data_IF_710902864652
#
_entry.id   IF_710902864652
#
_cell.length_a   1.000
_cell.length_b   1.000
_cell.length_c   1.000
_cell.angle_alpha   90.00
_cell.angle_beta   90.00
_cell.angle_gamma   90.00
#
_symmetry.space_group_name_H-M   'P 1'
#
loop_
_entity.id
_entity.type
_entity.pdbx_description
1 polymer ?
#
# COMPACT_ATOMS: atom_id res chain seq x y z
N UNK A 1 -21.58 20.31 2.19
CA UNK A 1 -22.35 21.62 1.84
C UNK A 1 -23.13 21.65 2.93
N UNK A 2 -24.00 21.05 3.62
CA UNK A 2 -24.76 21.44 5.00
C UNK A 2 -24.21 21.60 5.96
N UNK A 3 -22.76 20.93 6.43
CA UNK A 3 -21.63 21.62 7.05
C UNK A 3 -20.93 22.78 7.43
N UNK A 4 -20.68 23.15 6.24
CA UNK A 4 -20.30 24.40 5.76
C UNK A 4 -21.28 25.22 6.06
N UNK A 5 -22.29 25.27 5.36
CA UNK A 5 -23.74 26.50 6.08
C UNK A 5 -23.76 26.41 7.56
N UNK A 6 -23.80 25.46 8.05
CA UNK A 6 -24.00 25.23 9.75
C UNK A 6 -23.07 25.87 10.87
N UNK A 7 -22.10 25.44 10.39
CA UNK A 7 -20.22 25.80 10.82
C UNK A 7 -19.82 26.95 10.60
N UNK A 8 -19.80 27.58 9.42
CA UNK A 8 -18.70 28.17 8.62
C UNK A 8 -17.51 27.47 7.88
N UNK A 9 -17.07 27.68 7.05
CA UNK A 9 -16.68 27.57 5.72
C UNK A 9 -15.11 26.56 6.48
N UNK A 10 -14.11 27.17 7.22
CA UNK A 10 -13.03 26.68 8.08
C UNK A 10 -13.51 25.79 8.44
N UNK A 11 -14.23 25.93 10.02
CA UNK A 11 -14.30 24.65 10.48
C UNK A 11 -14.75 23.06 9.61
N UNK A 12 -15.87 23.81 8.54
CA UNK A 12 -15.76 22.38 7.75
C UNK A 12 -14.99 21.83 7.22
N UNK A 13 -13.60 22.75 6.67
CA UNK A 13 -12.85 22.12 5.72
C UNK A 13 -11.89 21.59 7.03
N UNK A 14 -11.53 21.53 8.33
CA UNK A 14 -10.98 21.41 9.15
C UNK A 14 -11.51 20.04 9.32
N UNK A 15 -12.80 19.68 9.64
CA UNK A 15 -13.76 18.92 9.66
C UNK A 15 -13.75 17.35 8.46
N UNK A 16 -13.43 17.87 7.39
CA UNK A 16 -13.06 17.30 6.15
C UNK A 16 -11.88 16.53 6.28
N UNK A 17 -11.15 17.55 6.66
CA UNK A 17 -9.40 17.25 6.48
C UNK A 17 -8.91 16.26 7.58
N UNK A 18 -9.69 16.46 8.79
CA UNK A 18 -9.72 15.38 10.01
C UNK A 18 -10.16 13.97 9.88
N UNK A 19 -11.34 13.99 8.96
CA UNK A 19 -12.38 12.87 8.73
C UNK A 19 -11.34 12.09 7.71
N UNK A 20 -10.74 12.51 6.48
CA UNK A 20 -9.72 12.41 5.32
C UNK A 20 -8.50 11.96 5.76
N UNK A 21 -8.16 12.21 7.30
CA UNK A 21 -6.89 11.26 7.84
C UNK A 21 -7.08 10.45 8.48
N UNK A 22 -8.30 10.01 8.75
CA UNK A 22 -8.93 8.99 9.79
C UNK A 22 -8.30 7.18 9.31
N UNK A 23 -8.41 7.13 7.94
CA UNK A 23 -7.64 5.91 7.53
C UNK A 23 -6.57 5.60 7.18
N UNK A 24 -5.75 6.67 6.59
CA UNK A 24 -3.98 6.99 6.67
C UNK A 24 -3.09 6.65 7.89
N UNK A 25 -4.38 7.51 9.05
CA UNK A 25 -3.50 7.54 10.74
C UNK A 25 -3.84 5.91 11.01
N UNK A 26 -4.89 5.21 10.53
CA UNK A 26 -5.23 3.93 11.06
C UNK A 26 -4.56 2.62 10.42
N UNK A 27 -4.05 3.39 9.36
CA UNK A 27 -2.79 2.42 8.24
C UNK A 27 -1.70 2.53 9.39
N UNK A 28 -1.28 3.86 9.64
CA UNK A 28 -0.07 4.04 10.63
C UNK A 28 -0.01 3.53 11.42
N UNK A 29 -1.04 3.12 12.73
CA UNK A 29 -1.04 2.90 13.66
C UNK A 29 -0.84 1.34 13.03
N UNK A 30 -1.65 0.61 12.83
CA UNK A 30 -1.40 -0.51 11.67
C UNK A 30 0.55 -1.06 12.28
N UNK A 31 1.25 -0.03 10.89
CA UNK A 31 2.46 -0.29 10.89
C UNK A 31 3.39 -0.09 12.01
N UNK A 32 3.03 0.66 12.93
CA UNK A 32 3.89 0.99 14.14
C UNK A 32 3.23 0.25 15.80
N UNK A 33 2.28 -0.48 15.64
CA UNK A 33 1.93 -1.15 16.64
C UNK A 33 2.49 -2.51 17.56
N UNK A 34 3.94 -2.49 16.99
CA UNK A 34 4.98 -3.53 17.24
C UNK A 34 4.35 -4.83 17.23
N UNK A 35 3.59 -5.16 16.64
CA UNK A 35 2.94 -6.48 16.38
C UNK A 35 3.12 -6.57 14.74
N UNK A 36 3.74 -8.26 14.26
CA UNK A 36 3.88 -8.39 13.26
C UNK A 36 2.42 -8.92 12.00
N UNK A 37 1.85 -8.08 11.19
CA UNK A 37 0.73 -7.70 10.19
C UNK A 37 1.01 -9.02 8.94
N UNK A 38 0.07 -9.46 8.26
CA UNK A 38 0.66 -10.04 7.19
C UNK A 38 -1.02 -10.35 6.29
N UNK A 39 -0.81 -9.69 5.14
CA UNK A 39 -1.77 -9.56 4.33
C UNK A 39 -1.95 -11.28 3.58
N UNK A 40 -3.06 -11.53 3.81
CA UNK A 40 -3.56 -13.51 3.14
C UNK A 40 -4.58 -12.47 2.20
N UNK A 41 -4.16 -12.42 0.34
CA UNK A 41 -4.89 -12.09 -0.39
C UNK A 41 -5.18 -13.52 -0.91
N UNK A 42 -6.72 -13.76 -0.86
CA UNK A 42 -7.43 -14.38 -1.94
C UNK A 42 -7.98 -13.76 -3.13
N UNK A 43 -7.65 -12.93 -3.82
CA UNK A 43 -8.11 -12.37 -5.14
C UNK A 43 -7.94 -11.23 -5.53
N UNK A 44 -9.09 -10.29 -5.62
CA UNK A 44 -8.95 -8.80 -5.94
C UNK A 44 -8.66 -7.80 -4.63
N UNK A 45 -7.58 -7.24 -4.39
CA UNK A 45 -6.99 -6.15 -3.56
C UNK A 45 -6.46 -4.99 -4.18
N UNK A 46 -7.96 -3.83 -4.20
CA UNK A 46 -7.93 -2.58 -4.95
C UNK A 46 -8.27 -1.98 -4.17
N UNK A 47 -7.96 -0.62 -4.53
CA UNK A 47 -7.91 0.63 -3.81
C UNK A 47 -7.69 0.25 -2.54
N UNK A 48 -8.61 1.10 -1.28
CA UNK A 48 -8.27 1.26 -0.11
C UNK A 48 -8.02 -0.52 0.54
N UNK A 49 -8.54 -1.63 -0.11
CA UNK A 49 -8.24 -2.62 -0.01
C UNK A 49 -6.57 -2.78 -0.28
N UNK A 50 -6.10 -2.76 -0.97
CA UNK A 50 -4.68 -2.60 -1.45
C UNK A 50 -3.66 -2.17 -0.56
N UNK A 51 -4.18 -0.17 -0.52
CA UNK A 51 -3.61 0.20 0.85
C UNK A 51 -3.45 -0.08 2.32
N UNK A 52 -4.08 -1.63 2.92
CA UNK A 52 -4.82 -1.82 3.90
C UNK A 52 -3.32 -3.02 4.14
N UNK A 53 -3.53 -3.50 2.45
CA UNK A 53 -2.58 -4.64 2.31
C UNK A 53 -1.00 -4.24 2.14
N UNK A 54 -1.01 -3.16 1.90
CA UNK A 54 0.53 -2.37 1.79
C UNK A 54 0.74 -2.08 3.12
N UNK A 55 0.15 -1.26 4.34
CA UNK A 55 0.22 -1.20 5.33
C UNK A 55 1.03 -2.65 6.21
N UNK A 56 0.46 -3.82 5.66
CA UNK A 56 0.93 -5.10 6.72
C UNK A 56 2.51 -5.11 6.11
N UNK A 57 3.05 -5.73 7.52
CA UNK A 57 4.53 -6.12 7.51
C UNK A 57 5.00 -6.84 6.20
N UNK A 58 4.48 -7.90 5.59
CA UNK A 58 3.97 -8.76 5.12
C UNK A 58 2.90 -9.22 4.12
N UNK A 59 3.12 -9.83 2.77
CA UNK A 59 1.82 -9.88 1.65
C UNK A 59 2.47 -11.39 1.51
N UNK A 60 1.34 -12.42 1.30
CA UNK A 60 0.68 -13.71 1.32
C UNK A 60 -0.05 -13.24 0.23
N UNK A 61 -0.39 -13.79 -1.04
CA UNK A 61 -1.24 -13.76 -2.29
C UNK A 61 -1.20 -15.63 -2.62
N UNK A 62 -2.49 -15.95 -2.78
CA UNK A 62 -2.84 -16.89 -3.61
C UNK A 62 -2.52 -17.13 -4.98
N UNK A 63 -2.39 -18.37 -5.74
CA UNK A 63 -1.80 -18.56 -6.64
C UNK A 63 -3.34 -18.32 -7.42
N UNK A 64 -4.50 -17.69 -7.20
CA UNK A 64 -5.15 -17.45 -8.43
C UNK A 64 -5.78 -16.50 -8.95
N UNK A 65 -5.80 -17.26 -10.47
CA UNK A 65 -5.79 -16.62 -11.69
C UNK A 65 -7.05 -15.17 -11.62
N UNK A 66 -7.48 -15.04 -10.74
CA UNK A 66 -8.47 -13.74 -10.34
C UNK A 66 -7.71 -13.28 -9.57
N UNK A 67 -6.59 -13.07 -8.62
CA UNK A 67 -5.90 -12.37 -8.64
C UNK A 67 -5.37 -11.43 -9.02
N UNK A 68 -6.10 -9.59 -8.64
CA UNK A 68 -4.83 -8.43 -8.94
C UNK A 68 -4.63 -7.53 -8.32
N UNK A 69 -3.64 -6.90 -8.04
CA UNK A 69 -3.50 -5.78 -7.24
C UNK A 69 -3.31 -4.18 -7.60
N UNK A 70 -3.82 -3.22 -6.96
CA UNK A 70 -3.78 -1.77 -7.84
C UNK A 70 -4.99 -0.42 -7.17
N UNK A 71 -4.22 0.34 -7.88
CA UNK A 71 -5.31 1.59 -6.95
C UNK A 71 -5.47 2.16 -8.17
N UNK A 72 -7.18 1.99 -8.21
CA UNK A 72 -7.89 2.40 -9.56
C UNK A 72 -8.35 3.49 -9.15
N UNK A 73 -8.70 4.12 -7.97
CA UNK A 73 -9.12 5.34 -7.61
C UNK A 73 -9.39 6.71 -8.84
N UNK A 74 -7.64 6.61 -9.68
CA UNK A 74 -8.06 7.72 -10.69
C UNK A 74 -9.09 7.74 -12.03
N UNK A 75 -9.58 6.11 -11.82
CA UNK A 75 -10.64 6.30 -12.74
C UNK A 75 -12.13 6.15 -12.32
N UNK A 76 -11.82 6.73 -11.48
CA UNK A 76 -13.20 7.08 -10.61
C UNK A 76 -13.16 8.74 -9.97
N UNK A 77 -12.05 9.24 -10.49
CA UNK A 77 -11.95 10.96 -10.38
C UNK A 77 -11.52 11.05 -8.82
N UNK A 78 -10.63 10.08 -8.40
CA UNK A 78 -10.11 10.09 -6.70
C UNK A 78 -8.45 9.38 -6.84
N UNK A 79 -8.09 9.65 -5.90
CA UNK A 79 -6.35 9.24 -5.82
C UNK A 79 -6.79 8.30 -4.11
N UNK A 80 -5.86 7.54 -4.28
CA UNK A 80 -5.11 6.70 -2.99
C UNK A 80 -5.20 7.21 -1.65
N UNK A 81 -6.01 7.29 -1.11
CA UNK A 81 -6.10 8.33 0.51
C UNK A 81 -5.49 7.38 1.60
N UNK A 82 -5.61 6.10 1.26
CA UNK A 82 -4.82 5.46 3.03
C UNK A 82 -3.66 5.35 2.80
N UNK A 83 -2.77 6.07 2.27
CA UNK A 83 -1.79 6.31 1.63
C UNK A 83 -0.32 5.21 0.85
N UNK A 84 -1.42 4.90 -0.19
CA UNK A 84 -0.83 4.22 -1.53
C UNK A 84 0.12 4.84 -1.92
N UNK A 85 -0.23 6.24 -2.32
CA UNK A 85 0.61 6.90 -3.08
C UNK A 85 2.24 7.02 -2.29
N UNK A 86 2.15 6.90 -0.45
CA UNK A 86 2.96 6.72 0.04
C UNK A 86 3.99 5.67 0.35
N UNK A 87 3.46 4.37 0.34
CA UNK A 87 4.11 3.10 0.04
C UNK A 87 4.42 2.16 -0.87
N UNK A 88 3.71 2.54 -1.90
CA UNK A 88 3.92 1.83 -2.87
C UNK A 88 5.44 2.58 -3.40
N UNK A 89 5.76 4.04 -4.14
CA UNK A 89 7.33 4.29 -4.39
C UNK A 89 8.23 3.95 -3.54
N UNK A 90 7.71 3.29 -1.79
CA UNK A 90 8.89 3.12 -0.89
C UNK A 90 8.81 1.35 -1.32
N UNK A 91 8.10 0.50 -2.21
CA UNK A 91 8.31 -0.64 -2.81
C UNK A 91 9.22 -1.01 -3.52
N UNK A 92 8.64 -0.29 -4.36
CA UNK A 92 9.52 -0.36 -5.94
C UNK A 92 10.33 1.00 -6.46
N UNK A 93 10.28 0.68 -7.66
CA UNK A 93 11.03 2.30 -7.98
C UNK A 93 10.23 3.34 -8.79
N UNK A 94 9.84 4.44 -8.34
CA UNK A 94 8.77 5.36 -8.95
C UNK A 94 8.22 5.49 -10.52
N UNK A 95 9.63 5.07 -11.54
CA UNK A 95 8.93 4.60 -13.00
C UNK A 95 8.09 3.69 -12.69
N UNK A 96 8.07 2.37 -11.95
CA UNK A 96 7.42 0.80 -12.43
C UNK A 96 5.78 1.54 -10.91
N UNK A 97 5.87 2.27 -10.12
CA UNK A 97 4.90 2.78 -9.41
C UNK A 97 3.99 3.98 -10.09
N UNK A 98 4.62 5.14 -10.71
CA UNK A 98 3.54 6.08 -11.61
C UNK A 98 2.50 5.66 -12.43
N UNK A 99 2.87 4.03 -13.53
CA UNK A 99 1.55 3.97 -14.20
C UNK A 99 0.39 3.50 -13.33
N UNK A 100 1.08 2.74 -12.11
CA UNK A 100 -0.31 2.28 -10.94
C UNK A 100 -0.94 3.42 -10.63
N UNK A 101 -0.30 4.56 -9.99
CA UNK A 101 -1.00 5.13 -9.38
C UNK A 101 -1.70 6.45 -10.38
N UNK A 102 -1.12 6.91 -11.49
CA UNK A 102 -1.65 8.02 -12.31
C UNK A 102 -2.36 7.40 -13.20
N UNK A 103 -2.27 5.98 -14.24
CA UNK A 103 -3.14 5.42 -15.00
C UNK A 103 -4.35 4.52 -14.26
N UNK A 104 -4.32 3.75 -12.96
CA UNK A 104 -5.13 2.80 -11.98
C UNK A 104 -4.85 1.37 -12.70
N UNK A 105 -3.87 0.97 -13.17
CA UNK A 105 -3.13 -0.10 -13.66
C UNK A 105 -3.29 -0.89 -12.77
N UNK A 106 -3.56 -2.59 -12.75
CA UNK A 106 -3.78 -3.62 -11.89
C UNK A 106 -2.06 -4.20 -12.05
N UNK A 107 -1.43 -4.88 -11.54
CA UNK A 107 -0.37 -5.92 -11.21
C UNK A 107 -1.09 -7.11 -11.03
N UNK A 108 -0.36 -8.17 -12.42
CA UNK A 108 -0.53 -9.12 -11.93
C UNK A 108 0.50 -9.81 -10.93
N UNK A 109 0.33 -10.94 -10.47
CA UNK A 109 1.04 -11.92 -9.47
C UNK A 109 2.57 -11.94 -9.59
N UNK A 110 2.86 -12.46 -10.91
CA UNK A 110 4.33 -12.71 -11.34
C UNK A 110 5.02 -11.52 -11.02
N UNK A 111 4.82 -10.28 -11.32
CA UNK A 111 5.38 -8.35 -11.38
C UNK A 111 4.86 -8.03 -9.64
N UNK A 112 4.17 -8.57 -9.39
CA UNK A 112 4.30 -8.35 -8.04
C UNK A 112 5.30 -9.20 -7.19
N UNK A 113 5.68 -10.15 -7.48
CA UNK A 113 6.22 -10.84 -6.75
C UNK A 113 7.93 -10.68 -6.96
N UNK A 114 7.97 -10.43 -8.38
CA UNK A 114 9.02 -9.41 -8.95
C UNK A 114 9.44 -8.38 -8.36
N UNK A 115 8.35 -7.14 -8.10
CA UNK A 115 8.74 -5.87 -7.33
C UNK A 115 8.57 -6.18 -5.72
N UNK A 116 8.55 -7.21 -4.97
CA UNK A 116 8.20 -7.53 -3.95
C UNK A 116 7.34 -6.91 -2.95
N UNK A 117 6.37 -6.60 -3.91
CA UNK A 117 4.97 -6.35 -3.25
C UNK A 117 4.29 -7.44 -2.74
N UNK A 118 4.50 -8.85 -3.32
CA UNK A 118 4.04 -9.48 -2.47
C UNK A 118 5.28 -10.49 -2.29
N UNK A 119 5.33 -11.10 -0.78
CA UNK A 119 6.51 -12.06 -0.37
C UNK A 119 6.73 -13.44 -0.91
N UNK A 120 5.46 -14.06 -1.18
CA UNK A 120 4.98 -15.26 -1.65
C UNK A 120 3.50 -15.46 -2.52
N UNK A 121 3.47 -16.23 -3.32
CA UNK A 121 2.61 -17.18 -3.84
C UNK A 121 2.19 -18.36 -3.34
N UNK A 122 1.30 -18.60 -2.81
CA UNK A 122 0.97 -19.85 -3.23
C UNK A 122 -0.23 -20.28 -3.15
N UNK A 123 -0.73 -21.98 -3.26
CA UNK A 123 -1.73 -22.37 -3.37
C UNK A 123 -2.96 -21.79 -2.58
N UNK A 124 -4.46 -21.75 -2.40
CA UNK A 124 -4.95 -21.09 -2.06
C UNK A 124 -5.70 -21.96 -0.39
N UNK A 125 -5.23 -23.15 -0.24
CA UNK A 125 -5.20 -24.01 0.94
C UNK A 125 -4.36 -23.36 1.88
N UNK A 126 -3.16 -23.56 1.49
CA UNK A 126 -1.91 -23.34 1.77
C UNK A 126 -1.79 -21.33 2.59
N UNK A 127 -3.01 -20.15 1.94
CA UNK A 127 -2.68 -19.12 1.57
C UNK A 127 -2.02 -18.55 3.78
N UNK A 128 -3.37 -19.06 4.41
CA UNK A 128 -3.23 -18.68 5.95
C UNK A 128 -1.76 -19.65 6.81
N UNK A 129 -1.80 -21.08 6.18
CA UNK A 129 -0.68 -21.54 6.92
C UNK A 129 0.62 -20.50 6.63
N UNK A 130 0.94 -20.10 5.56
CA UNK A 130 2.12 -19.58 4.95
C UNK A 130 1.96 -17.98 5.75
N UNK A 131 1.09 -17.31 5.70
CA UNK A 131 0.49 -16.10 6.79
C UNK A 131 1.36 -16.52 8.21
N UNK A 132 0.67 -17.63 8.33
CA UNK A 132 1.21 -17.62 10.22
C UNK A 132 1.97 -18.14 10.40
N UNK A 133 3.02 -19.05 9.44
CA UNK A 133 4.48 -19.51 9.76
C UNK A 133 5.69 -18.43 9.54
N UNK A 134 4.95 -17.44 8.51
CA UNK A 134 6.18 -16.57 8.44
C UNK A 134 5.72 -15.38 9.98
N UNK A 135 5.04 -15.46 10.44
CA UNK A 135 4.84 -14.84 11.55
C UNK A 135 5.68 -15.44 12.95
N UNK A 136 5.57 -16.84 12.87
CA UNK A 136 6.22 -17.63 13.81
C UNK A 136 7.69 -17.68 13.59
N UNK A 137 8.16 -17.66 12.26
CA UNK A 137 9.60 -17.56 11.95
C UNK A 137 10.10 -16.13 12.98
N UNK A 138 9.74 -15.50 13.11
CA UNK A 138 10.42 -14.23 14.18
C UNK A 138 10.00 -12.84 12.72
N UNK A 139 8.79 -12.65 12.20
CA UNK A 139 8.43 -11.67 11.19
C UNK A 139 8.98 -10.20 11.90
N UNK A 140 9.35 -9.70 11.63
CA UNK A 140 9.53 -8.41 12.29
C UNK A 140 8.66 -7.61 11.68
N UNK A 141 7.84 -6.37 13.09
CA UNK A 141 6.74 -5.30 12.91
C UNK A 141 7.38 -3.77 12.64
N UNK A 142 8.06 -3.81 11.10
CA UNK A 142 8.88 -2.66 11.04
C UNK A 142 8.69 -3.03 9.56
N UNK A 143 8.49 -2.03 9.34
CA UNK A 143 8.27 -1.19 7.95
C UNK A 143 10.18 -1.09 6.94
N UNK A 144 9.95 -1.64 5.96
CA UNK A 144 11.79 -1.27 5.58
C UNK A 144 11.58 0.21 5.79
N UNK A 145 11.01 1.08 5.50
CA UNK A 145 11.02 2.81 5.58
C UNK A 145 11.09 2.96 7.12
N UNK A 146 10.92 2.45 8.06
CA UNK A 146 10.93 3.01 9.19
C UNK A 146 12.40 2.23 10.11
N UNK A 147 13.19 1.51 8.96
CA UNK A 147 15.09 1.50 9.33
C UNK A 147 15.46 2.56 9.18
N UNK A 148 15.98 2.84 10.53
CA UNK A 148 17.58 3.91 9.77
C UNK A 148 18.12 3.89 8.47
N UNK A 149 18.90 4.36 7.61
CA UNK A 149 19.33 4.27 6.30
C UNK A 149 18.55 3.86 5.29
N UNK A 150 17.06 3.69 5.60
CA UNK A 150 16.63 3.26 4.21
C UNK A 150 16.83 3.99 2.98
N UNK A 151 16.91 3.25 1.67
CA UNK A 151 17.10 4.15 0.29
C UNK A 151 15.65 3.45 -0.35
N UNK A 152 15.50 4.74 -0.88
CA UNK A 152 13.99 4.93 -2.03
C UNK A 152 14.69 3.19 -3.24
N UNK A 153 13.81 2.40 -3.55
CA UNK A 153 13.98 1.72 -4.58
C UNK A 153 14.08 2.68 -5.71
N UNK A 154 15.30 2.79 -6.68
CA UNK A 154 15.45 3.69 -8.38
C UNK A 154 16.15 4.89 -7.32
N UNK A 155 16.28 4.97 -6.08
CA UNK A 155 17.04 6.31 -5.57
C UNK A 155 16.51 7.61 -5.44
N UNK A 156 16.76 8.38 -4.89
CA UNK A 156 16.05 9.99 -4.52
C UNK A 156 15.96 10.53 -5.80
N UNK A 157 14.74 11.40 -5.52
CA UNK A 157 14.22 12.41 -6.92
C UNK A 157 16.12 12.93 -7.60
N UNK A 158 17.23 13.39 -6.62
CA UNK A 158 17.76 14.36 -7.43
C UNK A 158 18.76 13.26 -7.53
N UNK A 159 19.07 12.03 -7.63
CA UNK A 159 20.18 10.99 -7.95
C UNK A 159 19.76 11.32 -9.80
N UNK A 160 20.91 10.15 -10.01
CA UNK A 160 20.84 10.03 -11.65
C UNK A 160 19.82 9.27 -12.32
N UNK A 161 19.57 8.13 -11.13
CA UNK A 161 18.68 7.29 -11.62
C UNK A 161 17.08 7.71 -10.96
N UNK A 162 17.23 8.67 -10.16
CA UNK A 162 15.80 9.32 -10.15
C UNK A 162 15.67 10.45 -11.26
N UNK A 163 16.56 11.28 -11.29
CA UNK A 163 15.94 12.38 -13.06
C UNK A 163 15.94 11.43 -14.15
N UNK A 164 16.13 10.62 -14.52
CA UNK A 164 15.26 9.44 -15.45
C UNK A 164 13.93 8.95 -15.43
N UNK A 165 13.30 9.61 -14.45
CA UNK A 165 11.81 9.35 -13.89
C UNK A 165 11.22 10.71 -14.69
N UNK A 166 11.40 11.58 -14.71
CA UNK A 166 11.33 12.95 -15.27
C UNK A 166 11.17 13.19 -16.54
#
# INVERSE_FOLDING_TARGET
AETAKAKGKEVATQMLFDESRKLSQTLRKLETCGKPWVAAINGLALGGAFELTLACHYRVASDNPKTRLGLPEVKVGLFPGGGGTQRLPRMMPAQDALPLLLKGDQIKLDKAKVANIVGAVVPAADLIKTAKDWIKAGGKPVQPWDVKGFKLPGGAVYSAAGMNVF
#
